data_IF_114794703270
#
_entry.id   IF_114794703270
#
_cell.length_a   1.000
_cell.length_b   1.000
_cell.length_c   1.000
_cell.angle_alpha   90.00
_cell.angle_beta   90.00
_cell.angle_gamma   90.00
#
_symmetry.space_group_name_H-M   'P 1'
#
loop_
_entity.id
_entity.type
_entity.pdbx_description
1 polymer ?
#
# COMPACT_ATOMS: atom_id res chain seq x y z
N UNK A 1 -8.94 18.78 7.07
CA UNK A 1 -8.33 17.83 6.07
C UNK A 1 -9.40 17.15 5.10
N UNK A 2 -9.45 17.01 3.90
CA UNK A 2 -10.31 16.54 3.23
C UNK A 2 -9.90 14.84 3.28
N UNK A 3 -10.88 13.88 3.21
CA UNK A 3 -10.08 12.73 3.86
C UNK A 3 -9.93 11.68 2.56
N UNK A 4 -8.85 11.22 2.87
CA UNK A 4 -8.11 10.23 1.68
C UNK A 4 -8.08 9.20 1.59
N UNK A 5 -8.71 8.15 1.16
CA UNK A 5 -8.69 6.87 0.89
C UNK A 5 -7.96 6.34 -0.41
N UNK A 6 -6.77 5.61 -0.36
CA UNK A 6 -5.72 5.19 -1.20
C UNK A 6 -6.78 3.92 -1.21
N UNK A 7 -7.22 4.09 -2.77
CA UNK A 7 -7.91 2.53 -3.52
C UNK A 7 -6.63 1.52 -4.08
N UNK A 8 -5.70 1.90 -4.62
CA UNK A 8 -4.49 0.97 -4.95
C UNK A 8 -3.11 2.23 -5.10
N UNK A 9 -2.24 1.29 -4.97
CA UNK A 9 -0.83 2.13 -5.05
C UNK A 9 0.12 0.73 -5.74
N UNK A 10 0.67 1.16 -6.75
CA UNK A 10 1.92 -0.24 -7.68
C UNK A 10 2.99 0.50 -8.53
N UNK A 11 3.66 -0.23 -7.92
CA UNK A 11 4.58 -0.15 -9.24
C UNK A 11 4.48 -1.22 -10.54
N UNK A 12 4.73 0.17 -11.29
CA UNK A 12 4.87 -0.62 -12.64
C UNK A 12 5.36 -1.38 -13.64
N UNK A 13 5.75 -2.35 -14.53
CA UNK A 13 6.87 -2.99 -15.23
C UNK A 13 7.79 -1.83 -15.53
N UNK A 14 7.61 -1.14 -15.63
CA UNK A 14 8.57 -0.04 -16.18
C UNK A 14 9.10 0.97 -15.07
N UNK A 15 8.87 0.96 -14.14
CA UNK A 15 9.06 0.91 -12.47
C UNK A 15 8.39 2.74 -12.15
N UNK A 16 7.37 2.80 -12.96
CA UNK A 16 6.70 4.28 -12.54
C UNK A 16 5.88 4.06 -11.07
N UNK A 17 5.39 4.21 -10.75
CA UNK A 17 4.06 4.46 -9.59
C UNK A 17 2.84 4.97 -9.77
N UNK A 18 2.29 3.64 -9.88
CA UNK A 18 0.41 3.70 -10.64
C UNK A 18 -0.32 4.48 -9.01
N UNK A 19 -0.75 5.31 -9.22
CA UNK A 19 -1.98 5.26 -7.84
C UNK A 19 -3.63 5.66 -8.19
N UNK A 20 -4.46 5.34 -7.50
CA UNK A 20 -5.74 5.56 -7.54
C UNK A 20 -6.03 5.52 -6.28
N UNK A 21 -6.63 6.81 -5.92
CA UNK A 21 -7.53 6.95 -4.95
C UNK A 21 -8.78 8.36 -5.07
N UNK A 22 -9.81 8.10 -3.48
CA UNK A 22 -11.02 9.19 -3.51
C UNK A 22 -10.51 10.10 -2.51
N UNK A 23 -10.67 11.33 -2.42
CA UNK A 23 -11.25 11.95 -1.86
C UNK A 23 -12.58 13.01 -1.77
N UNK A 24 -12.87 13.21 -0.61
CA UNK A 24 -13.73 13.94 -0.13
C UNK A 24 -13.86 14.76 -0.16
N UNK A 25 -14.74 15.21 -1.30
CA UNK A 25 -15.15 16.64 -1.34
C UNK A 25 -15.76 17.54 -0.12
N UNK A 26 -15.86 19.10 -0.16
CA UNK A 26 -16.06 19.58 1.39
C UNK A 26 -18.20 19.37 1.07
N UNK A 27 -18.43 18.88 -0.49
CA UNK A 27 -19.98 18.62 0.18
C UNK A 27 -20.48 16.98 0.65
N UNK A 28 -19.65 16.33 1.17
CA UNK A 28 -19.34 15.14 1.43
C UNK A 28 -19.24 14.08 0.13
N UNK A 29 -19.65 14.43 -0.98
CA UNK A 29 -19.20 13.18 -2.14
C UNK A 29 -17.74 12.78 -2.55
N UNK A 30 -17.60 11.75 -2.87
CA UNK A 30 -16.31 11.15 -3.29
C UNK A 30 -15.93 11.73 -4.71
N UNK A 31 -14.59 11.76 -4.80
CA UNK A 31 -14.31 11.71 -6.00
C UNK A 31 -13.08 11.37 -6.13
N UNK A 32 -12.61 10.45 -7.40
CA UNK A 32 -11.77 9.42 -7.79
C UNK A 32 -10.87 10.25 -8.65
N UNK A 33 -9.34 9.69 -8.04
CA UNK A 33 -8.64 10.62 -9.05
C UNK A 33 -7.30 9.26 -9.33
N UNK A 34 -6.33 9.41 -10.57
CA UNK A 34 -5.44 8.47 -10.61
C UNK A 34 -4.27 9.57 -11.56
N UNK A 35 -3.14 8.78 -11.36
CA UNK A 35 -2.02 9.44 -12.16
C UNK A 35 -0.97 7.98 -12.45
N UNK A 36 -0.14 7.96 -13.21
CA UNK A 36 0.98 7.30 -13.32
C UNK A 36 2.24 8.20 -13.31
N UNK A 37 3.32 8.27 -12.76
CA UNK A 37 4.33 9.03 -12.92
C UNK A 37 5.81 8.46 -12.43
N UNK A 38 6.40 8.93 -13.40
CA UNK A 38 7.85 8.57 -13.39
C UNK A 38 8.61 8.83 -12.57
N UNK A 39 8.32 10.06 -11.83
CA UNK A 39 9.41 10.58 -11.02
C UNK A 39 9.14 9.69 -9.73
N UNK A 40 10.89 9.77 -8.93
CA UNK A 40 11.12 8.61 -8.04
C UNK A 40 9.98 8.60 -6.49
N UNK A 41 9.22 7.90 -5.84
CA UNK A 41 8.76 8.37 -4.70
C UNK A 41 10.19 8.81 -3.67
N UNK A 42 10.22 9.01 -2.26
CA UNK A 42 10.96 9.20 -1.48
C UNK A 42 11.30 7.40 -1.43
N UNK A 43 12.75 7.22 -0.38
CA UNK A 43 13.08 6.01 -0.20
C UNK A 43 12.12 5.77 0.78
N UNK A 44 11.04 6.26 1.60
CA UNK A 44 10.67 5.20 2.88
C UNK A 44 9.57 4.75 1.89
N UNK A 45 8.89 5.10 0.89
CA UNK A 45 7.95 4.48 -0.09
C UNK A 45 8.27 3.24 -0.32
N UNK A 46 9.55 2.58 -0.89
CA UNK A 46 10.02 1.88 -1.64
C UNK A 46 10.20 0.93 -0.09
N UNK A 47 11.09 1.50 0.88
CA UNK A 47 11.01 0.49 2.51
C UNK A 47 9.68 -0.15 2.56
N UNK A 48 8.43 0.82 2.67
CA UNK A 48 7.62 0.34 3.35
C UNK A 48 6.68 -0.56 2.48
N UNK A 49 6.89 -0.72 0.71
CA UNK A 49 6.06 -1.40 0.23
C UNK A 49 7.25 -2.87 0.71
N UNK A 50 8.43 -2.83 0.34
CA UNK A 50 9.18 -4.15 0.87
C UNK A 50 9.21 -4.43 2.09
N UNK A 51 8.88 -3.79 3.26
CA UNK A 51 8.76 -4.49 4.61
C UNK A 51 7.02 -5.02 4.69
N UNK A 52 6.22 -4.81 3.65
CA UNK A 52 5.02 -5.74 3.23
C UNK A 52 5.24 -6.97 2.78
N UNK A 53 6.65 -7.41 2.29
CA UNK A 53 6.81 -9.13 2.18
C UNK A 53 6.89 -10.25 3.13
N UNK A 54 7.29 -9.52 3.72
CA UNK A 54 6.77 -10.29 5.26
C UNK A 54 5.11 -11.09 5.99
N UNK A 55 4.64 -9.82 4.85
CA UNK A 55 2.96 -10.28 5.20
C UNK A 55 2.58 -11.19 4.13
N UNK A 56 3.20 -11.08 2.97
CA UNK A 56 2.93 -11.69 1.85
C UNK A 56 3.12 -13.23 2.16
N UNK A 57 4.49 -13.22 2.98
CA UNK A 57 5.10 -14.91 3.65
C UNK A 57 3.88 -15.23 4.69
N UNK A 58 3.62 -14.68 5.33
CA UNK A 58 2.31 -15.29 6.50
C UNK A 58 1.08 -15.04 6.18
N UNK A 59 0.68 -14.54 5.36
CA UNK A 59 -0.75 -14.55 4.62
C UNK A 59 -0.88 -15.56 3.86
N UNK A 60 0.16 -15.96 2.79
CA UNK A 60 0.50 -17.09 1.98
C UNK A 60 0.95 -18.32 2.36
N UNK A 61 0.73 -18.64 3.29
CA UNK A 61 1.52 -19.45 4.13
C UNK A 61 2.87 -20.17 3.75
N UNK A 62 3.61 -19.28 3.13
CA UNK A 62 4.96 -19.32 2.51
C UNK A 62 6.07 -20.21 3.46
N UNK A 63 7.48 -20.10 2.58
CA UNK A 63 8.15 -20.96 4.31
C UNK A 63 9.30 -19.12 4.17
N UNK A 64 9.45 -18.57 5.61
CA UNK A 64 10.29 -17.65 5.71
C UNK A 64 11.68 -17.53 4.70
N UNK A 65 12.40 -18.30 4.52
CA UNK A 65 13.62 -18.49 4.10
C UNK A 65 12.81 -17.71 2.13
N UNK A 66 11.56 -17.74 1.98
CA UNK A 66 11.14 -17.57 0.26
C UNK A 66 11.43 -15.76 0.44
N UNK A 67 11.44 -14.79 1.76
CA UNK A 67 11.10 -14.17 1.76
C UNK A 67 12.44 -12.94 0.67
N UNK A 68 14.15 -13.25 0.96
CA UNK A 68 14.44 -12.74 -0.24
C UNK A 68 14.50 -12.90 -1.85
N UNK A 69 13.60 -13.75 -2.19
CA UNK A 69 12.94 -14.28 -3.16
C UNK A 69 11.19 -13.12 -4.10
N UNK A 70 11.00 -12.76 -2.70
CA UNK A 70 9.79 -11.87 -2.88
C UNK A 70 10.21 -9.97 -2.89
N UNK A 71 9.07 -9.67 -3.73
CA UNK A 71 9.05 -8.44 -4.51
C UNK A 71 7.42 -7.94 -4.51
N UNK A 72 7.03 -7.15 -3.82
CA UNK A 72 5.51 -6.90 -3.67
C UNK A 72 5.58 -5.53 -4.30
N UNK A 73 4.96 -5.62 -5.20
CA UNK A 73 4.55 -4.93 -6.64
C UNK A 73 3.32 -3.56 -6.04
N UNK A 74 2.70 -3.44 -5.20
CA UNK A 74 1.62 -2.85 -4.78
C UNK A 74 0.28 -3.38 -3.81
N UNK A 75 -0.61 -2.62 -3.34
CA UNK A 75 -1.92 -3.12 -2.69
C UNK A 75 -3.12 -2.42 -3.14
N UNK A 76 -3.79 -3.24 -2.82
CA UNK A 76 -5.06 -2.53 -3.29
C UNK A 76 -6.05 -2.49 -2.36
N UNK A 77 -6.94 -1.89 -1.54
CA UNK A 77 -7.47 -1.40 -0.74
C UNK A 77 -8.95 -0.95 -1.09
N UNK A 78 -9.86 -1.68 -0.09
CA UNK A 78 -10.88 -1.19 -0.31
C UNK A 78 -11.71 -0.64 1.60
N UNK A 79 -12.86 0.17 1.59
CA UNK A 79 -13.17 0.74 2.35
C UNK A 79 -14.72 0.28 2.45
N UNK A 80 -15.40 0.01 3.52
CA UNK A 80 -16.40 -0.36 3.93
C UNK A 80 -17.02 -0.42 5.50
N UNK A 81 -18.19 -1.18 5.26
CA UNK A 81 -19.14 -1.09 6.46
C UNK A 81 -19.31 0.35 7.12
N UNK A 82 -19.87 0.75 8.33
CA UNK A 82 -20.62 1.86 9.01
C UNK A 82 -19.46 2.78 9.23
N UNK A 83 -18.29 2.11 10.12
CA UNK A 83 -16.62 2.62 10.49
C UNK A 83 -15.84 2.82 9.35
N UNK A 84 -16.10 2.49 7.80
CA UNK A 84 -15.43 3.02 7.06
C UNK A 84 -13.85 2.01 6.95
N UNK A 85 -14.20 1.01 7.36
CA UNK A 85 -12.79 0.17 7.62
C UNK A 85 -12.16 -0.57 6.69
N UNK A 86 -10.66 -0.30 6.61
CA UNK A 86 -10.15 -0.44 5.75
C UNK A 86 -9.93 -2.22 5.31
N UNK A 87 -9.93 -2.49 4.08
CA UNK A 87 -9.64 -3.65 3.85
C UNK A 87 -8.43 -4.17 2.82
N UNK A 88 -7.25 -5.05 2.43
CA UNK A 88 -6.45 -4.75 1.71
C UNK A 88 -5.68 -6.07 0.93
N UNK A 89 -5.26 -6.06 0.20
CA UNK A 89 -4.44 -7.34 -0.91
C UNK A 89 -3.59 -6.66 -1.41
N UNK A 90 -2.54 -7.24 -1.32
CA UNK A 90 -0.64 -7.27 -1.29
C UNK A 90 -0.74 -8.26 -2.92
N UNK A 91 -0.10 -7.89 -3.56
CA UNK A 91 0.25 -7.98 -5.02
C UNK A 91 1.86 -7.81 -4.67
N UNK A 92 2.58 -9.14 -5.39
CA UNK A 92 3.93 -9.50 -4.99
C UNK A 92 3.82 -10.63 -6.59
N UNK A 93 5.21 -10.57 -6.44
CA UNK A 93 6.11 -11.21 -7.20
C UNK A 93 7.26 -12.08 -6.77
N UNK A 94 7.60 -13.55 -6.97
CA UNK A 94 8.25 -14.09 -6.55
C UNK A 94 9.41 -14.84 -7.62
N UNK A 95 10.47 -14.90 -7.52
CA UNK A 95 11.16 -15.40 -7.98
C UNK A 95 11.56 -16.97 -8.07
N UNK A 96 11.71 -17.44 -8.99
CA UNK A 96 11.42 -18.97 -9.20
C UNK A 96 12.72 -19.79 -9.27
N UNK A 97 12.97 -20.70 -8.93
CA UNK A 97 14.74 -21.35 -9.41
C UNK A 97 14.46 -22.12 -10.79
N UNK A 98 13.43 -22.74 -11.07
CA UNK A 98 13.65 -23.64 -12.29
C UNK A 98 12.41 -22.66 -13.43
N UNK A 99 12.10 -21.56 -13.33
CA UNK A 99 11.33 -21.24 -14.26
C UNK A 99 12.16 -19.59 -14.27
N UNK A 100 11.88 -19.15 -15.93
CA UNK A 100 12.16 -17.84 -16.31
C UNK A 100 11.29 -16.64 -15.82
N UNK A 101 9.91 -16.73 -15.40
CA UNK A 101 9.05 -16.24 -15.10
C UNK A 101 9.02 -16.23 -13.46
N UNK A 102 8.51 -15.07 -12.96
CA UNK A 102 8.12 -14.76 -11.34
C UNK A 102 6.56 -15.62 -11.39
N UNK A 103 6.70 -16.38 -10.03
CA UNK A 103 5.25 -16.89 -9.39
C UNK A 103 4.76 -15.30 -8.86
N UNK A 104 3.31 -14.87 -9.42
CA UNK A 104 2.71 -13.68 -9.38
C UNK A 104 2.18 -14.06 -8.10
N UNK A 105 1.45 -13.59 -6.82
CA UNK A 105 1.20 -13.98 -5.41
C UNK A 105 0.44 -12.59 -5.38
N UNK A 106 -0.61 -13.28 -4.76
CA UNK A 106 -1.88 -11.94 -4.32
C UNK A 106 -2.07 -12.37 -3.25
N UNK A 107 -1.93 -11.62 -1.73
CA UNK A 107 -2.83 -12.40 -0.30
C UNK A 107 -3.95 -12.39 -0.35
N UNK A 108 -4.68 -13.52 0.76
CA UNK A 108 -6.43 -13.07 0.70
C UNK A 108 -6.59 -11.62 0.55
N UNK A 109 -7.40 -10.94 0.68
CA UNK A 109 -8.25 -10.08 1.18
C UNK A 109 -8.63 -10.19 2.47
N UNK A 110 -8.04 -8.98 3.08
CA UNK A 110 -8.51 -8.63 4.73
C UNK A 110 -9.21 -7.72 4.99
N UNK A 111 -9.30 -7.56 6.40
CA UNK A 111 -10.01 -6.11 6.61
C UNK A 111 -9.51 -6.11 8.14
N UNK A 112 -9.15 -4.54 8.29
CA UNK A 112 -8.51 -3.78 9.19
C UNK A 112 -9.05 -4.64 10.92
N UNK A 113 -10.25 -4.21 10.38
CA UNK A 113 -11.49 -4.27 11.64
C UNK A 113 -13.00 -5.36 10.97
N UNK A 114 -13.59 -5.88 12.20
CA UNK A 114 -15.04 -6.66 11.30
C UNK A 114 -15.96 -5.87 10.64
N UNK A 115 -16.39 -5.71 9.34
CA UNK A 115 -17.45 -4.70 8.69
C UNK A 115 -18.32 -4.36 9.42
N UNK A 116 -19.00 -5.07 10.34
CA UNK A 116 -20.00 -5.03 10.94
C UNK A 116 -19.76 -5.32 12.73
N UNK A 117 -20.12 -4.34 13.40
CA UNK A 117 -20.38 -4.48 14.93
C UNK A 117 -20.65 -6.15 15.60
N UNK A 118 -21.48 -6.46 15.05
CA UNK A 118 -22.78 -7.68 15.77
C UNK A 118 -21.98 -8.38 15.61
N UNK A 119 -20.63 -8.94 14.56
CA UNK A 119 -19.92 -10.34 14.56
C UNK A 119 -19.22 -10.31 15.20
N UNK A 120 -18.74 -11.48 15.77
CA UNK A 120 -17.62 -11.55 16.54
C UNK A 120 -16.20 -11.67 16.00
N UNK A 121 -15.56 -11.26 16.30
CA UNK A 121 -13.67 -10.97 15.81
C UNK A 121 -13.32 -12.43 14.77
N UNK A 122 -12.88 -12.78 13.85
CA UNK A 122 -12.39 -14.13 13.39
C UNK A 122 -10.84 -13.74 12.34
N UNK A 123 -10.03 -14.00 12.93
CA UNK A 123 -8.50 -13.86 12.18
C UNK A 123 -8.36 -14.09 11.47
N UNK A 124 -9.74 -15.23 10.94
CA UNK A 124 -9.16 -15.82 9.16
C UNK A 124 -9.78 -14.54 8.51
N UNK A 125 -10.44 -13.31 8.48
CA UNK A 125 -11.14 -12.29 7.88
C UNK A 125 -10.18 -11.05 8.11
N UNK A 126 -9.10 -11.66 9.39
CA UNK A 126 -8.60 -9.98 9.85
C UNK A 126 -7.04 -9.80 9.74
N UNK A 127 -6.97 -8.97 9.48
CA UNK A 127 -5.41 -8.38 8.81
C UNK A 127 -4.92 -8.43 10.85
N UNK A 128 -3.03 -9.08 10.88
CA UNK A 128 -2.90 -8.82 12.39
C UNK A 128 -2.07 -7.11 12.32
N UNK A 129 -2.24 -7.32 13.28
CA UNK A 129 -1.50 -5.79 13.91
C UNK A 129 -0.48 -4.98 13.41
N UNK A 130 0.42 -5.93 13.14
CA UNK A 130 1.81 -5.70 12.54
C UNK A 130 1.90 -4.94 11.07
N UNK A 131 0.41 -6.03 10.24
CA UNK A 131 0.72 -5.51 8.55
C UNK A 131 -0.31 -4.53 8.62
N UNK A 132 -1.17 -4.14 9.25
CA UNK A 132 -2.01 -2.63 9.90
C UNK A 132 -1.10 -1.63 9.72
N UNK A 133 -0.35 -1.76 10.72
CA UNK A 133 1.00 -0.39 10.99
C UNK A 133 1.75 -0.36 9.97
N UNK A 134 2.51 -1.51 8.79
CA UNK A 134 2.91 -1.58 7.54
C UNK A 134 1.90 -0.62 6.50
N UNK A 135 0.96 -0.91 6.87
CA UNK A 135 0.12 -0.53 5.53
C UNK A 135 -0.14 1.28 5.74
N UNK A 136 -0.57 1.05 6.75
CA UNK A 136 -0.63 2.63 7.39
C UNK A 136 0.58 3.66 7.21
N UNK A 137 1.89 2.56 7.63
CA UNK A 137 3.36 3.84 6.81
C UNK A 137 3.17 3.68 5.59
N UNK A 138 3.01 2.60 4.33
CA UNK A 138 2.74 2.96 3.33
C UNK A 138 1.97 4.22 2.67
N UNK A 139 0.57 3.89 3.54
CA UNK A 139 -0.57 4.95 2.86
C UNK A 139 -0.04 6.20 3.43
N UNK A 140 1.16 6.98 4.47
CA UNK A 140 1.46 7.72 4.87
C UNK A 140 2.35 8.45 3.44
N UNK A 141 2.97 7.53 2.84
CA UNK A 141 4.50 7.58 1.80
C UNK A 141 3.61 7.85 0.78
N UNK A 142 2.44 7.00 0.82
CA UNK A 142 1.21 7.66 -0.39
C UNK A 142 1.08 8.82 -0.70
N UNK A 143 0.53 9.41 0.44
CA UNK A 143 0.05 10.91 0.73
C UNK A 143 0.90 11.77 0.48
N UNK A 144 1.79 11.91 0.66
CA UNK A 144 3.20 12.78 0.58
C UNK A 144 3.34 12.17 -1.37
N UNK A 145 3.70 11.63 -1.32
CA UNK A 145 3.42 11.32 -2.94
C UNK A 145 2.67 11.87 -3.84
N UNK A 146 1.20 11.84 -3.73
CA UNK A 146 0.17 12.59 -4.07
C UNK A 146 0.31 14.20 -3.64
N UNK A 147 0.81 14.48 -2.78
CA UNK A 147 1.37 16.06 -2.13
C UNK A 147 2.35 16.72 -3.29
N UNK A 148 3.44 15.81 -3.40
CA UNK A 148 4.39 16.32 -4.81
C UNK A 148 5.74 16.35 -3.46
N UNK A 149 5.93 15.59 -2.46
CA UNK A 149 6.80 14.90 -1.66
C UNK A 149 7.27 13.96 -2.36
N UNK A 150 8.60 13.91 -3.34
CA UNK A 150 9.49 13.01 -3.85
C UNK A 150 10.94 12.97 -3.76
N UNK A 151 11.78 11.99 -3.85
CA UNK A 151 12.83 11.82 -3.58
C UNK A 151 13.84 13.30 -4.31
N UNK A 152 13.11 13.84 -5.23
CA UNK A 152 14.00 15.44 -5.89
C UNK A 152 13.88 16.24 -4.53
N UNK A 153 14.56 16.11 -3.80
CA UNK A 153 14.81 17.30 -2.87
C UNK A 153 14.65 18.71 -3.04
N UNK A 154 14.44 19.76 -2.06
CA UNK A 154 14.17 21.44 -2.21
C UNK A 154 15.81 21.76 -3.31
N UNK A 155 14.99 22.21 -4.23
CA UNK A 155 15.62 22.84 -5.48
C UNK A 155 16.76 24.47 -4.81
N UNK A 156 15.78 24.40 -3.50
CA UNK A 156 16.58 25.29 -2.54
C UNK A 156 16.94 25.54 -1.03
N UNK A 157 18.04 25.62 -0.58
CA UNK A 157 18.41 25.50 0.42
C UNK A 157 17.68 26.27 1.54
N UNK A 158 17.42 26.05 2.41
CA UNK A 158 16.47 27.28 3.22
C UNK A 158 17.40 28.20 3.71
N UNK A 159 16.90 29.40 3.27
CA UNK A 159 17.84 30.58 3.19
C UNK A 159 17.64 31.15 4.69
N UNK A 160 17.98 30.47 5.45
CA UNK A 160 18.17 31.10 7.25
C UNK A 160 18.18 32.66 7.08
N UNK A 161 17.42 33.45 7.14
CA UNK A 161 17.40 34.87 7.61
C UNK A 161 18.05 35.14 8.42
N UNK A 162 19.22 35.69 8.55
CA UNK A 162 20.54 36.49 9.41
C UNK A 162 19.97 37.68 9.71
#
# INVERSE_FOLDING_TARGET
MSKIHIKKTKVTKDGKISMIWEQQTPKGSWDEYSFTCSEEPRPEFHQALKDLGQDVITMCELPESYLDRITVKGVSYSYGGDNDTMGATISASMKLEESYQDLNLNTPHKASEMYNLDTPEDEMQLLYSDCIERLEALHEECELYIKGDRAQGSLFPNNEAA
#
